data_IF_119197879635
#
_entry.id   IF_119197879635
#
_cell.length_a   1.000
_cell.length_b   1.000
_cell.length_c   1.000
_cell.angle_alpha   90.00
_cell.angle_beta   90.00
_cell.angle_gamma   90.00
#
_symmetry.space_group_name_H-M   'P 1'
#
loop_
_entity.id
_entity.type
_entity.pdbx_description
1 polymer ?
#
# COMPACT_ATOMS: atom_id res chain seq x y z
N UNK A 1 22.20 -15.01 8.55
CA UNK A 1 21.82 -13.49 8.88
C UNK A 1 21.22 -13.59 9.77
N UNK A 2 21.49 -13.37 11.17
CA UNK A 2 20.49 -13.97 12.31
C UNK A 2 19.69 -12.24 12.29
N UNK A 3 18.44 -12.60 11.79
CA UNK A 3 17.68 -11.37 12.50
C UNK A 3 17.19 -11.10 13.94
N UNK A 4 17.68 -10.01 14.72
CA UNK A 4 17.05 -10.18 15.91
C UNK A 4 15.75 -9.12 15.75
N UNK A 5 14.57 -9.84 16.59
CA UNK A 5 13.32 -8.58 17.04
C UNK A 5 13.27 -8.60 18.24
N UNK A 6 12.67 -7.11 18.24
CA UNK A 6 12.04 -6.66 19.59
C UNK A 6 10.75 -7.20 20.08
N UNK A 7 10.24 -6.79 21.16
CA UNK A 7 9.53 -7.86 21.97
C UNK A 7 8.06 -7.26 20.89
N UNK A 8 7.83 -6.11 20.26
CA UNK A 8 7.06 -6.33 18.98
C UNK A 8 6.96 -6.68 18.05
N UNK A 9 7.96 -7.23 17.28
CA UNK A 9 7.84 -8.12 16.15
C UNK A 9 9.23 -7.03 15.03
N UNK A 10 9.63 -6.20 15.49
CA UNK A 10 10.16 -5.00 14.84
C UNK A 10 11.74 -5.87 15.34
N UNK A 11 12.43 -5.30 13.90
CA UNK A 11 14.00 -5.48 13.64
C UNK A 11 14.61 -4.64 14.89
N UNK A 12 15.21 -5.34 15.61
CA UNK A 12 15.90 -5.16 16.87
C UNK A 12 16.82 -4.01 16.66
N UNK A 13 16.88 -2.51 16.62
CA UNK A 13 17.76 -1.62 17.02
C UNK A 13 17.67 -0.90 15.92
N UNK A 14 16.58 -1.12 15.38
CA UNK A 14 16.46 0.43 14.46
C UNK A 14 15.03 0.95 14.47
N UNK A 15 14.11 1.74 13.44
CA UNK A 15 13.37 3.05 13.54
C UNK A 15 12.84 3.62 14.66
N UNK A 16 13.78 3.87 16.20
CA UNK A 16 14.01 4.83 16.96
C UNK A 16 14.00 6.02 15.63
N UNK A 17 12.87 6.68 15.82
CA UNK A 17 12.77 8.09 15.13
C UNK A 17 11.39 8.04 14.38
N UNK A 18 11.15 6.98 13.48
CA UNK A 18 9.76 6.48 13.13
C UNK A 18 8.87 6.55 13.58
N UNK A 19 8.08 7.24 12.98
CA UNK A 19 6.33 7.63 13.38
C UNK A 19 5.32 6.12 12.69
N UNK A 20 5.26 5.40 13.22
CA UNK A 20 4.56 4.66 12.88
C UNK A 20 2.54 4.64 12.97
N UNK A 21 2.54 5.90 13.21
CA UNK A 21 0.77 6.27 13.10
C UNK A 21 0.57 6.60 12.45
N UNK A 22 -1.07 5.94 11.59
CA UNK A 22 -1.09 6.59 9.96
C UNK A 22 -1.19 7.57 9.72
N UNK A 23 -0.30 8.32 8.45
CA UNK A 23 0.08 9.68 8.17
C UNK A 23 -0.69 9.92 6.49
N UNK A 24 -1.05 11.40 6.12
CA UNK A 24 -1.27 11.04 4.89
C UNK A 24 -0.73 12.49 4.60
N UNK A 25 -0.03 12.67 3.55
CA UNK A 25 0.39 13.80 2.72
C UNK A 25 -0.05 14.18 1.24
N UNK A 26 -0.23 15.27 1.39
CA UNK A 26 -1.13 15.72 0.04
C UNK A 26 0.26 16.25 -0.67
N UNK A 27 0.26 15.85 -1.96
CA UNK A 27 0.95 16.59 -2.55
C UNK A 27 2.43 16.07 -2.71
N UNK A 28 3.18 14.92 -2.66
CA UNK A 28 3.79 14.21 -2.20
C UNK A 28 5.04 14.60 -3.61
N UNK A 29 3.71 13.76 -4.95
CA UNK A 29 4.33 14.23 -5.94
C UNK A 29 3.40 15.31 -6.50
N UNK A 30 4.34 16.40 -6.70
CA UNK A 30 4.00 17.60 -7.15
C UNK A 30 2.90 17.86 -8.28
N UNK A 31 1.85 17.47 -8.37
CA UNK A 31 0.85 17.79 -9.38
C UNK A 31 1.54 18.77 -9.97
N UNK A 32 1.72 19.43 -11.48
CA UNK A 32 2.21 20.50 -12.39
C UNK A 32 0.79 21.54 -11.90
N UNK A 33 0.88 22.92 -11.62
CA UNK A 33 -0.04 24.11 -12.13
C UNK A 33 -0.56 23.54 -13.34
N UNK A 34 -1.43 23.97 -13.52
CA UNK A 34 -2.06 24.03 -14.88
C UNK A 34 -1.70 25.39 -15.36
N UNK A 35 -0.52 24.96 -16.76
CA UNK A 35 0.09 25.65 -17.36
C UNK A 35 -0.53 25.43 -18.32
N UNK A 36 -0.52 27.17 -19.07
CA UNK A 36 -1.57 27.16 -20.01
C UNK A 36 -1.25 26.59 -21.74
N UNK A 37 0.09 25.91 -21.47
CA UNK A 37 0.52 25.30 -22.45
C UNK A 37 0.71 23.56 -22.37
N UNK A 38 0.24 23.21 -20.96
CA UNK A 38 -0.02 21.86 -20.85
C UNK A 38 1.17 21.16 -20.33
N UNK A 39 2.32 22.21 -20.18
CA UNK A 39 3.88 21.33 -19.97
C UNK A 39 3.87 20.48 -18.84
N UNK A 40 2.90 20.72 -17.58
CA UNK A 40 3.29 20.17 -16.60
C UNK A 40 2.58 19.04 -16.53
N UNK A 41 1.19 18.90 -16.88
CA UNK A 41 0.46 17.50 -16.89
C UNK A 41 0.97 16.31 -17.72
N UNK A 42 1.95 17.04 -19.09
CA UNK A 42 2.98 15.78 -19.93
C UNK A 42 3.72 15.34 -19.03
N UNK A 43 4.25 16.19 -18.22
CA UNK A 43 5.55 15.63 -17.14
C UNK A 43 5.14 14.40 -16.29
N UNK A 44 3.79 14.74 -15.72
CA UNK A 44 3.08 13.60 -14.82
C UNK A 44 2.38 12.66 -15.27
N UNK A 45 1.58 12.60 -16.35
CA UNK A 45 1.63 11.48 -17.48
C UNK A 45 3.05 11.18 -17.99
N UNK A 46 4.02 11.53 -18.26
CA UNK A 46 5.00 10.89 -18.25
C UNK A 46 5.44 9.27 -17.07
N UNK A 47 5.36 10.08 -15.90
CA UNK A 47 5.48 9.28 -14.26
C UNK A 47 5.07 7.97 -14.56
N UNK A 48 3.24 8.08 -14.78
CA UNK A 48 2.13 7.37 -14.92
C UNK A 48 2.88 6.33 -15.86
N UNK A 49 3.19 6.68 -16.96
CA UNK A 49 3.79 6.22 -18.19
C UNK A 49 5.24 4.65 -17.74
N UNK A 50 5.59 6.11 -16.96
CA UNK A 50 7.22 5.13 -16.29
C UNK A 50 6.99 3.86 -15.65
N UNK A 51 5.45 4.17 -14.48
CA UNK A 51 4.70 3.15 -13.50
C UNK A 51 4.49 2.10 -14.23
N UNK A 52 3.93 2.42 -15.10
CA UNK A 52 3.29 1.04 -15.88
C UNK A 52 4.01 0.20 -16.84
N UNK A 53 4.85 0.97 -17.59
CA UNK A 53 5.61 -0.03 -18.15
C UNK A 53 6.96 -0.75 -17.15
N UNK A 54 7.07 -0.12 -15.78
CA UNK A 54 8.46 -1.09 -14.87
C UNK A 54 7.00 -1.97 -14.30
N UNK A 55 5.98 -1.83 -14.23
CA UNK A 55 4.72 -2.38 -13.29
C UNK A 55 4.33 -3.81 -14.43
N UNK A 56 4.69 -3.89 -15.64
CA UNK A 56 4.38 -4.68 -17.17
C UNK A 56 5.85 -5.02 -17.06
N UNK A 57 6.56 -4.69 -17.08
CA UNK A 57 7.88 -5.44 -17.45
C UNK A 57 8.64 -6.08 -16.13
N UNK A 58 8.26 -6.01 -14.94
CA UNK A 58 8.92 -6.91 -13.86
C UNK A 58 7.87 -6.66 -12.94
N UNK A 59 8.11 -8.58 -12.70
CA UNK A 59 6.98 -9.25 -11.95
C UNK A 59 7.35 -9.45 -10.45
N UNK A 60 8.56 -8.75 -9.67
CA UNK A 60 9.22 -8.55 -8.42
C UNK A 60 8.96 -7.19 -7.80
N UNK A 61 9.00 -7.61 -6.91
CA UNK A 61 9.69 -5.74 -6.05
C UNK A 61 11.06 -5.54 -6.47
N UNK A 62 11.38 -4.38 -6.34
CA UNK A 62 12.68 -4.01 -6.54
C UNK A 62 12.93 -3.39 -5.12
N UNK A 63 14.73 -3.26 -5.27
CA UNK A 63 15.39 -2.52 -4.08
C UNK A 63 16.14 -0.93 -4.32
N UNK A 64 15.93 0.10 -3.69
CA UNK A 64 17.14 0.96 -3.56
C UNK A 64 17.67 1.08 -2.07
N UNK A 65 18.68 0.84 -2.31
CA UNK A 65 19.81 0.88 -1.02
C UNK A 65 19.98 2.49 -0.14
N UNK A 66 19.86 2.68 0.86
CA UNK A 66 20.27 3.51 1.87
C UNK A 66 21.75 4.42 1.20
N UNK A 67 22.35 3.76 0.62
CA UNK A 67 23.93 4.08 0.19
C UNK A 67 23.59 4.90 -1.19
N UNK A 68 22.46 4.71 -2.00
CA UNK A 68 21.83 4.58 -3.40
C UNK A 68 21.12 5.74 -3.11
N UNK A 69 20.30 6.20 -2.18
CA UNK A 69 19.08 7.10 -1.98
C UNK A 69 19.75 8.97 -2.73
N UNK A 70 21.04 8.80 -2.98
CA UNK A 70 21.37 10.21 -3.26
C UNK A 70 22.01 10.07 -4.83
N UNK A 71 21.29 9.14 -5.87
CA UNK A 71 22.23 8.85 -7.42
C UNK A 71 21.03 8.30 -7.77
N UNK A 72 19.37 8.48 -7.28
CA UNK A 72 18.33 7.64 -8.03
C UNK A 72 18.23 7.31 -9.26
N UNK A 73 18.13 6.73 -10.59
CA UNK A 73 18.60 6.41 -11.87
C UNK A 73 17.25 7.11 -12.60
N UNK A 74 16.02 7.07 -12.45
CA UNK A 74 14.73 6.98 -12.75
C UNK A 74 13.67 7.98 -11.45
N UNK A 75 12.96 7.97 -12.39
CA UNK A 75 11.75 8.85 -11.46
C UNK A 75 10.90 8.14 -10.21
N UNK A 76 11.28 6.66 -10.76
CA UNK A 76 10.68 5.75 -9.73
C UNK A 76 11.96 5.95 -8.49
N UNK A 77 12.92 5.60 -8.90
CA UNK A 77 13.57 6.29 -7.66
C UNK A 77 13.72 6.99 -6.85
N UNK A 78 13.18 8.19 -7.89
CA UNK A 78 13.43 9.29 -7.09
C UNK A 78 11.97 9.75 -5.88
N UNK A 79 11.26 9.02 -6.34
CA UNK A 79 10.02 8.63 -5.51
C UNK A 79 10.29 8.04 -4.34
N UNK A 80 11.20 6.70 -4.60
CA UNK A 80 11.50 6.16 -3.44
C UNK A 80 12.68 6.44 -2.33
N UNK A 81 13.86 7.31 -2.99
CA UNK A 81 14.63 7.51 -2.00
C UNK A 81 13.81 8.92 -1.28
N UNK A 82 12.91 9.50 -2.02
CA UNK A 82 12.34 10.85 -1.14
C UNK A 82 11.59 10.58 0.03
N UNK A 83 10.09 9.02 -0.59
CA UNK A 83 9.76 8.25 0.34
C UNK A 83 10.75 7.72 1.98
N UNK A 84 11.70 7.46 1.45
CA UNK A 84 12.52 7.28 2.59
C UNK A 84 13.83 8.37 3.30
N UNK A 85 14.05 9.12 2.73
CA UNK A 85 14.38 10.34 3.18
C UNK A 85 13.23 11.17 4.26
N UNK A 86 11.90 10.92 3.86
CA UNK A 86 10.94 11.62 4.43
C UNK A 86 10.64 10.85 6.19
N UNK A 87 10.56 9.46 5.63
CA UNK A 87 10.35 9.08 7.05
C UNK A 87 11.38 8.14 8.04
N UNK A 88 12.47 8.57 7.66
CA UNK A 88 13.63 8.28 8.48
C UNK A 88 14.15 9.59 8.23
N UNK A 89 14.31 10.69 8.02
CA UNK A 89 14.64 11.77 8.34
C UNK A 89 15.33 12.25 9.81
N UNK A 90 14.27 11.93 11.06
CA UNK A 90 14.70 11.43 11.99
C UNK A 90 15.42 10.41 13.12
N UNK A 91 15.63 9.30 12.25
CA UNK A 91 16.21 8.42 12.65
C UNK A 91 18.33 8.14 11.91
N UNK A 92 18.48 8.01 13.30
CA UNK A 92 20.19 8.37 13.22
C UNK A 92 20.76 7.22 13.23
N UNK A 93 20.21 5.71 13.62
CA UNK A 93 20.74 4.78 14.13
C UNK A 93 20.28 3.64 13.28
N UNK A 94 20.82 3.37 11.94
CA UNK A 94 20.65 2.02 10.64
C UNK A 94 21.73 1.99 10.12
N UNK A 95 22.07 1.04 9.63
CA UNK A 95 22.85 0.25 9.18
C UNK A 95 22.50 0.78 7.84
N UNK A 96 23.55 1.59 6.46
CA UNK A 96 22.54 1.69 5.40
C UNK A 96 22.89 0.67 4.75
N UNK A 97 23.79 -0.57 4.90
CA UNK A 97 23.70 -1.79 3.48
C UNK A 97 22.61 -2.67 3.81
N UNK A 98 22.53 -2.45 5.20
CA UNK A 98 20.70 -3.19 5.36
C UNK A 98 19.47 -2.55 5.11
N UNK A 99 19.81 -0.95 5.10
CA UNK A 99 18.68 -0.48 5.59
C UNK A 99 18.16 0.29 3.21
N UNK A 100 16.90 0.39 3.60
CA UNK A 100 16.29 0.75 2.10
C UNK A 100 14.84 1.01 1.99
N UNK A 101 14.24 1.11 0.62
CA UNK A 101 13.63 0.79 -0.18
C UNK A 101 13.19 -0.10 -0.57
N UNK A 102 12.18 -1.09 -0.43
CA UNK A 102 11.53 -1.78 -1.35
C UNK A 102 10.47 -1.26 -1.80
N UNK A 103 10.12 -1.43 -3.22
CA UNK A 103 9.25 -0.57 -4.05
C UNK A 103 9.18 -1.49 -5.19
N UNK A 104 7.85 -1.06 -5.45
CA UNK A 104 6.96 -1.39 -6.88
C UNK A 104 5.88 -0.31 -7.47
N UNK A 105 5.53 -0.88 -8.76
CA UNK A 105 4.31 -0.28 -8.89
C UNK A 105 3.29 -1.41 -9.42
N UNK A 106 1.69 -0.92 -9.01
CA UNK A 106 0.76 -1.93 -8.92
C UNK A 106 -0.29 -1.56 -10.28
N UNK A 107 0.15 -1.67 -11.44
CA UNK A 107 -1.49 -1.02 -11.90
C UNK A 107 -2.61 -2.07 -12.07
N UNK A 108 -3.94 -1.96 -11.82
CA UNK A 108 -4.85 -2.48 -11.80
C UNK A 108 -6.17 -1.78 -12.17
N UNK A 109 -7.17 -2.50 -13.00
CA UNK A 109 -8.36 -2.10 -13.01
C UNK A 109 -8.74 -0.84 -11.99
N UNK A 110 -9.06 -0.06 -12.12
CA UNK A 110 -9.72 0.98 -11.50
C UNK A 110 -10.73 0.18 -10.55
N UNK A 111 -11.79 -0.97 -11.01
CA UNK A 111 -12.92 -1.59 -10.24
C UNK A 111 -12.37 -2.95 -9.07
N UNK A 112 -10.64 -3.13 -9.72
CA UNK A 112 -10.51 -4.62 -8.99
C UNK A 112 -9.54 -3.89 -7.46
N UNK A 113 -10.19 -5.16 -6.87
CA UNK A 113 -9.48 -5.80 -5.14
C UNK A 113 -8.81 -6.04 -5.58
N UNK A 114 -7.70 -5.88 -4.55
CA UNK A 114 -6.49 -6.39 -3.74
C UNK A 114 -7.13 -7.42 -2.54
N UNK A 115 -6.59 -8.73 -2.38
CA UNK A 115 -6.80 -8.83 -0.81
C UNK A 115 -5.97 -8.37 0.02
N UNK A 116 -6.94 -8.87 1.48
CA UNK A 116 -6.41 -8.24 2.82
C UNK A 116 -5.26 -9.02 3.11
N UNK A 117 -4.11 -8.32 3.50
CA UNK A 117 -2.58 -8.99 3.39
C UNK A 117 -2.07 -7.95 4.54
N UNK A 118 -0.72 -8.77 4.86
CA UNK A 118 0.20 -7.99 5.39
C UNK A 118 1.62 -8.44 4.11
N UNK A 119 2.36 -7.24 4.45
CA UNK A 119 3.65 -6.77 3.86
C UNK A 119 4.71 -7.91 5.03
N UNK A 120 5.35 -8.14 4.10
CA UNK A 120 6.72 -9.04 4.93
C UNK A 120 7.60 -9.58 4.19
N UNK A 121 8.95 -10.06 4.34
CA UNK A 121 9.57 -10.81 3.77
C UNK A 121 9.14 -12.75 3.71
N UNK A 122 8.78 -12.39 2.06
CA UNK A 122 8.09 -13.96 2.14
C UNK A 122 9.12 -15.04 1.80
N UNK A 123 10.74 -14.76 1.60
CA UNK A 123 11.27 -15.90 1.62
C UNK A 123 11.17 -16.57 3.21
N UNK A 124 11.43 -15.45 4.41
CA UNK A 124 11.52 -15.83 5.57
C UNK A 124 10.17 -16.31 6.05
N UNK A 125 9.09 -16.18 5.51
CA UNK A 125 8.34 -16.71 5.85
C UNK A 125 7.53 -17.91 4.79
N UNK A 126 8.66 -18.46 3.89
CA UNK A 126 8.50 -19.56 3.30
C UNK A 126 9.38 -20.39 4.07
N UNK A 127 10.63 -19.93 3.97
CA UNK A 127 11.55 -20.56 4.52
C UNK A 127 12.14 -21.21 5.99
N UNK A 128 11.21 -20.29 6.59
CA UNK A 128 11.37 -20.16 7.97
C UNK A 128 10.43 -19.89 9.26
N UNK A 129 9.19 -19.66 8.10
CA UNK A 129 7.76 -19.48 9.16
C UNK A 129 8.17 -18.17 10.05
N UNK A 130 9.09 -17.29 9.25
CA UNK A 130 9.21 -16.26 10.12
C UNK A 130 8.41 -15.16 9.58
N UNK A 131 7.47 -14.06 10.32
CA UNK A 131 7.04 -12.76 9.52
C UNK A 131 7.83 -10.99 10.34
N UNK A 132 8.75 -11.03 9.33
CA UNK A 132 9.31 -9.94 9.48
C UNK A 132 8.86 -8.47 8.50
N UNK A 133 8.29 -7.73 9.03
CA UNK A 133 7.90 -6.65 8.34
C UNK A 133 7.92 -5.99 8.32
N UNK A 134 8.20 -4.50 6.99
CA UNK A 134 8.64 -3.48 7.19
C UNK A 134 8.30 -2.55 8.43
N UNK A 135 9.52 -1.68 8.49
CA UNK A 135 9.12 -0.48 9.80
C UNK A 135 7.33 0.25 9.48
N UNK A 136 7.55 0.54 7.56
CA UNK A 136 6.34 1.36 7.24
C UNK A 136 6.00 0.85 5.84
N UNK A 137 4.92 0.45 5.17
CA UNK A 137 3.93 0.50 3.74
C UNK A 137 3.52 1.56 3.59
N UNK A 138 3.82 2.08 2.35
CA UNK A 138 3.60 3.23 1.68
C UNK A 138 2.47 3.25 0.83
N UNK A 139 1.75 4.25 0.41
CA UNK A 139 1.20 4.16 -0.87
C UNK A 139 1.37 5.56 -1.60
N UNK A 140 1.81 5.66 -2.46
CA UNK A 140 1.81 6.72 -3.50
C UNK A 140 0.77 6.98 -4.60
N UNK A 141 -0.48 7.47 -4.39
CA UNK A 141 -1.54 7.36 -5.69
C UNK A 141 -1.10 8.34 -6.79
N UNK A 142 -0.55 7.41 -7.92
CA UNK A 142 -0.61 7.91 -9.22
C UNK A 142 -2.00 8.35 -10.20
N UNK A 143 -2.92 7.48 -9.83
CA UNK A 143 -4.06 7.84 -10.39
C UNK A 143 -5.55 7.32 -9.36
N UNK A 144 -6.76 7.69 -9.96
CA UNK A 144 -7.88 7.73 -8.97
C UNK A 144 -8.06 5.83 -8.92
N UNK A 145 -9.27 5.43 -8.49
CA UNK A 145 -9.54 4.13 -8.15
C UNK A 145 -9.83 3.62 -6.81
N UNK A 146 -10.05 2.34 -6.94
CA UNK A 146 -10.58 1.55 -5.39
C UNK A 146 -9.85 2.16 -4.05
N UNK A 147 -10.24 2.74 -2.97
CA UNK A 147 -9.43 3.56 -1.81
C UNK A 147 -8.49 2.17 -1.16
N UNK A 148 -7.40 2.42 -0.78
CA UNK A 148 -6.68 1.53 0.25
C UNK A 148 -7.34 1.30 1.36
N UNK A 149 -7.68 0.14 2.33
CA UNK A 149 -7.80 -0.31 3.81
C UNK A 149 -6.83 0.06 4.61
N UNK A 150 -7.20 -0.15 5.97
CA UNK A 150 -5.73 -0.63 6.93
C UNK A 150 -6.37 -0.71 7.84
N UNK A 151 -6.26 -0.98 8.65
CA UNK A 151 -6.87 -1.75 10.36
C UNK A 151 -5.85 -1.43 10.88
N UNK A 152 -6.24 -0.60 12.00
CA UNK A 152 -5.42 0.00 12.92
C UNK A 152 -5.84 -1.25 14.19
N UNK A 153 -4.27 -1.95 14.51
CA UNK A 153 -4.20 -3.06 15.62
C UNK A 153 -4.14 -3.77 14.86
N UNK A 154 -4.73 -4.32 13.75
CA UNK A 154 -4.60 -6.10 13.55
C UNK A 154 -3.29 -6.20 12.57
N UNK A 155 -2.47 -6.74 13.81
CA UNK A 155 -0.79 -7.78 13.33
C UNK A 155 -1.03 -9.02 13.25
N UNK A 156 0.12 -9.67 13.05
CA UNK A 156 0.66 -10.74 13.16
C UNK A 156 1.52 -10.79 13.78
N UNK A 157 1.42 -12.02 14.63
CA UNK A 157 2.56 -12.56 15.51
C UNK A 157 3.82 -12.89 14.53
N UNK A 158 5.00 -12.58 15.24
CA UNK A 158 6.18 -12.46 14.26
C UNK A 158 6.67 -14.20 14.19
N UNK A 159 6.41 -15.07 14.71
CA UNK A 159 6.21 -16.13 14.52
C UNK A 159 5.16 -17.15 14.42
N UNK A 160 4.77 -17.74 13.31
CA UNK A 160 3.46 -19.01 12.80
C UNK A 160 3.72 -19.76 13.96
N UNK A 161 3.30 -19.80 15.08
CA UNK A 161 3.11 -21.26 15.68
C UNK A 161 2.22 -21.97 14.74
N UNK A 162 2.99 -24.02 14.57
CA UNK A 162 2.09 -24.69 14.01
C UNK A 162 1.50 -25.30 15.39
N UNK A 163 -0.30 -25.17 14.55
CA UNK A 163 -1.02 -25.81 15.54
C UNK A 163 -2.34 -25.26 15.46
N UNK A 164 -3.57 -25.50 15.58
CA UNK A 164 -5.03 -24.46 15.37
C UNK A 164 -5.42 -23.51 16.53
N UNK A 165 -4.51 -22.71 16.73
CA UNK A 165 -4.66 -21.21 17.30
C UNK A 165 -5.04 -20.42 16.70
N UNK A 166 -5.60 -19.37 16.14
CA UNK A 166 -6.20 -17.89 15.76
C UNK A 166 -4.61 -17.24 16.48
N UNK A 167 -4.29 -16.83 15.59
CA UNK A 167 -3.11 -15.82 16.41
C UNK A 167 -3.51 -15.13 17.31
N UNK A 168 -2.55 -15.12 18.34
CA UNK A 168 -3.06 -13.83 19.52
C UNK A 168 -3.24 -12.61 18.81
N UNK A 169 -2.69 -12.02 18.03
CA UNK A 169 -2.91 -10.72 17.69
C UNK A 169 -4.19 -10.78 16.71
N UNK A 170 -4.58 -11.45 16.34
CA UNK A 170 -6.12 -11.93 15.50
C UNK A 170 -7.20 -12.48 16.55
N UNK A 171 -6.65 -12.42 17.88
CA UNK A 171 -8.47 -12.80 18.64
C UNK A 171 -8.84 -10.92 18.60
N UNK A 172 -10.12 -10.91 18.67
CA UNK A 172 -10.85 -10.07 18.72
C UNK A 172 -10.37 -9.16 19.75
N UNK A 173 -9.77 -8.62 19.91
CA UNK A 173 -9.56 -7.85 20.95
C UNK A 173 -10.57 -6.28 20.66
N UNK A 174 -11.17 -5.68 21.29
CA UNK A 174 -12.19 -4.84 21.93
C UNK A 174 -11.08 -4.00 21.16
N UNK A 175 -10.33 -3.45 20.98
CA UNK A 175 -9.43 -2.56 20.49
C UNK A 175 -9.13 -2.18 18.77
N UNK A 176 -9.55 -3.76 18.20
CA UNK A 176 -9.14 -3.00 16.63
C UNK A 176 -10.43 -2.65 16.42
N UNK A 177 -10.89 -1.22 16.43
CA UNK A 177 -12.21 -0.92 16.04
C UNK A 177 -12.38 0.00 14.71
N UNK A 178 -11.13 -0.01 14.61
CA UNK A 178 -10.50 1.58 13.49
C UNK A 178 -10.51 0.93 12.22
N UNK A 179 -10.73 1.66 11.12
CA UNK A 179 -10.42 1.63 9.83
C UNK A 179 -9.71 2.72 9.03
N UNK A 180 -8.66 3.29 8.51
CA UNK A 180 -8.80 3.97 7.62
C UNK A 180 -8.83 3.74 6.37
N UNK A 181 -9.72 3.96 6.11
CA UNK A 181 -10.01 4.37 4.28
C UNK A 181 -10.06 5.39 3.52
N UNK A 182 -8.72 5.39 2.73
CA UNK A 182 -7.75 5.93 1.68
C UNK A 182 -7.80 6.25 0.41
N UNK A 183 -9.36 7.02 0.20
CA UNK A 183 -9.74 6.89 -1.62
C UNK A 183 -8.58 8.11 -2.07
N UNK A 184 -8.13 7.51 -3.11
CA UNK A 184 -6.96 7.48 -4.48
C UNK A 184 -6.73 9.34 -4.71
N UNK A 185 -6.10 10.08 -4.62
CA UNK A 185 -6.15 10.93 -5.34
C UNK A 185 -4.22 11.03 -5.99
N UNK A 186 -4.49 11.79 -7.46
CA UNK A 186 -3.17 12.32 -7.74
C UNK A 186 -1.89 12.72 -6.96
N UNK A 187 -0.82 11.87 -6.79
CA UNK A 187 0.35 12.71 -5.91
C UNK A 187 -0.05 13.01 -4.24
N UNK A 188 -1.36 11.86 -3.58
CA UNK A 188 -1.61 12.21 -2.04
C UNK A 188 0.14 10.58 -1.92
N UNK A 189 -0.06 10.91 -0.72
CA UNK A 189 0.94 10.00 -0.29
C UNK A 189 -0.18 9.29 1.19
N UNK A 190 0.34 7.86 1.32
CA UNK A 190 0.09 7.62 3.05
C UNK A 190 0.78 6.48 3.15
N UNK A 191 1.13 6.39 4.39
CA UNK A 191 2.20 5.88 5.18
C UNK A 191 1.69 5.28 6.81
N UNK A 192 1.70 3.79 6.57
CA UNK A 192 1.53 3.25 7.88
C UNK A 192 2.48 2.37 8.54
N UNK A 193 2.23 2.07 9.66
CA UNK A 193 2.67 0.66 10.35
C UNK A 193 2.47 -0.51 9.31
N UNK A 194 4.33 -1.00 9.06
CA UNK A 194 4.07 -2.31 8.11
C UNK A 194 3.56 -3.69 8.28
N UNK A 195 3.20 -3.65 9.78
CA UNK A 195 2.97 -4.99 10.45
C UNK A 195 1.13 -4.75 10.32
N UNK A 196 0.21 -3.72 9.88
CA UNK A 196 -0.99 -3.96 9.77
C UNK A 196 -1.76 -4.23 8.27
N UNK A 197 -2.69 -4.85 8.84
CA UNK A 197 -3.80 -5.79 7.70
C UNK A 197 -4.19 -4.23 7.01
N UNK A 198 -4.38 -4.35 5.27
CA UNK A 198 -4.46 -3.50 4.58
C UNK A 198 -4.66 -4.61 3.01
N UNK A 199 -4.90 -3.94 2.41
CA UNK A 199 -5.63 -4.15 1.17
C UNK A 199 -6.02 -2.67 0.08
N UNK A 200 -7.01 -3.55 -0.51
CA UNK A 200 -8.03 -2.73 -1.52
C UNK A 200 -9.30 -3.00 -1.79
N UNK A 201 -10.47 -2.19 -1.86
CA UNK A 201 -11.88 -2.81 -1.67
C UNK A 201 -12.47 -2.05 -3.17
N UNK A 202 -12.70 -2.95 -4.10
CA UNK A 202 -13.70 -2.51 -4.80
C UNK A 202 -14.81 -2.01 -4.59
N UNK A 203 -15.52 -2.70 -3.51
CA UNK A 203 -17.08 -2.28 -3.11
C UNK A 203 -17.14 -0.97 -2.41
N UNK A 204 -16.20 0.09 -2.42
CA UNK A 204 -15.71 0.51 -1.72
C UNK A 204 -15.76 1.85 -2.75
N UNK A 205 -16.02 1.80 -4.31
CA UNK A 205 -15.78 2.69 -5.62
C UNK A 205 -16.81 3.92 -5.22
N UNK A 206 -16.66 5.01 -5.17
CA UNK A 206 -17.35 5.90 -5.23
C UNK A 206 -18.91 5.83 -6.64
N UNK A 207 -19.30 6.01 -6.54
CA UNK A 207 -21.04 5.76 -6.85
C UNK A 207 -20.78 6.86 -8.33
N UNK A 208 -19.95 7.66 -8.26
CA UNK A 208 -19.41 8.45 -10.05
C UNK A 208 -19.05 7.93 -10.40
N UNK A 209 -18.01 6.76 -10.56
CA UNK A 209 -17.57 5.52 -11.32
C UNK A 209 -18.97 4.23 -11.50
N UNK A 210 -19.47 4.73 -12.76
CA UNK A 210 -20.60 3.53 -13.13
C UNK A 210 -20.13 2.32 -13.63
N UNK A 211 -20.14 1.39 -12.49
CA UNK A 211 -20.04 -0.33 -12.87
C UNK A 211 -20.55 -0.03 -14.83
N UNK A 212 -19.19 -1.15 -15.28
CA UNK A 212 -18.88 -1.57 -16.88
C UNK A 212 -18.86 -0.63 -17.31
N UNK A 213 -19.10 0.58 -17.34
CA UNK A 213 -18.43 1.45 -18.21
C UNK A 213 -16.98 1.97 -18.88
N UNK A 214 -16.49 0.63 -19.17
CA UNK A 214 -15.01 1.35 -19.76
C UNK A 214 -15.71 2.10 -21.42
N UNK A 215 -14.77 3.62 -21.29
CA UNK A 215 -15.33 3.91 -22.63
C UNK A 215 -15.01 3.20 -23.83
N UNK A 216 -15.66 3.27 -24.27
CA UNK A 216 -15.28 2.57 -26.01
C UNK A 216 -14.36 3.69 -26.49
N UNK A 217 -13.21 3.27 -26.61
CA UNK A 217 -12.32 4.20 -27.43
C UNK A 217 -12.01 4.79 -26.67
N UNK A 218 -11.95 5.04 -25.06
CA UNK A 218 -10.61 5.42 -24.58
C UNK A 218 -9.11 4.03 -24.24
N UNK A 219 -7.73 5.12 -24.24
CA UNK A 219 -7.29 4.24 -23.97
C UNK A 219 -7.05 3.14 -22.94
N UNK A 220 -7.00 2.00 -22.85
CA UNK A 220 -6.94 1.41 -21.79
C UNK A 220 -6.40 1.71 -20.48
N UNK A 221 -5.24 1.57 -20.78
CA UNK A 221 -4.67 2.78 -19.35
C UNK A 221 -5.44 3.70 -18.67
N UNK A 222 -6.42 4.89 -19.43
CA UNK A 222 -6.86 5.97 -18.30
C UNK A 222 -7.99 5.08 -17.68
N UNK A 223 -8.17 3.87 -17.29
CA UNK A 223 -9.08 3.02 -16.49
C UNK A 223 -8.31 2.16 -15.46
N UNK A 224 -6.99 2.50 -15.65
CA UNK A 224 -6.14 1.73 -14.39
C UNK A 224 -6.25 2.55 -13.08
N UNK A 225 -6.01 1.98 -12.00
CA UNK A 225 -5.57 2.30 -10.64
C UNK A 225 -4.08 2.06 -10.56
N UNK A 226 -2.98 3.09 -10.67
CA UNK A 226 -1.49 3.11 -10.92
C UNK A 226 -1.28 3.80 -9.18
N UNK A 227 -0.38 2.96 -8.80
CA UNK A 227 0.03 3.31 -7.45
C UNK A 227 1.44 2.66 -7.04
N UNK A 228 2.50 3.64 -6.77
CA UNK A 228 3.51 3.32 -6.68
C UNK A 228 3.40 3.08 -4.71
N UNK A 229 3.94 1.59 -4.38
CA UNK A 229 4.26 1.02 -3.01
C UNK A 229 5.77 1.21 -2.89
N UNK A 230 5.71 1.64 -0.92
CA UNK A 230 6.85 1.48 -1.14
C UNK A 230 7.11 1.47 0.31
N UNK A 231 8.27 -0.09 1.09
CA UNK A 231 8.12 -0.43 2.51
C UNK A 231 9.57 -0.32 2.79
N UNK A 232 9.92 1.19 3.82
CA UNK A 232 10.76 0.96 4.26
C UNK A 232 11.09 -0.24 5.49
N UNK A 233 12.36 -0.32 5.13
CA UNK A 233 13.21 -1.39 6.08
C UNK A 233 14.35 -1.21 6.33
N UNK A 234 14.58 -0.65 8.11
CA UNK A 234 15.94 -0.12 8.48
C UNK A 234 16.46 -2.08 8.84
N UNK A 235 17.84 -1.93 8.80
CA UNK A 235 18.76 -3.03 9.44
C UNK A 235 18.08 -4.64 9.16
N UNK A 236 17.25 -4.56 7.52
CA UNK A 236 16.82 -5.61 7.02
C UNK A 236 16.64 -5.02 5.96
N UNK A 237 17.35 -6.41 5.07
CA UNK A 237 17.12 -6.35 3.53
C UNK A 237 16.44 -7.39 3.27
N UNK A 238 14.90 -7.52 2.51
CA UNK A 238 14.18 -8.64 2.19
C UNK A 238 15.27 -9.34 0.93
N UNK A 239 14.96 -10.66 1.16
CA UNK A 239 15.73 -11.45 0.60
C UNK A 239 15.69 -11.88 -1.06
N UNK A 240 14.56 -11.22 -1.49
CA UNK A 240 13.94 -11.82 -3.13
C UNK A 240 14.00 -10.25 -3.77
N UNK A 241 14.82 -9.45 -3.14
CA UNK A 241 14.68 -7.67 -3.79
C UNK A 241 16.18 -7.87 -4.49
N UNK A 242 15.87 -7.16 -5.73
CA UNK A 242 16.78 -6.94 -6.99
C UNK A 242 16.73 -5.26 -7.39
N UNK A 243 17.85 -4.45 -7.60
CA UNK A 243 17.56 -3.62 -7.76
C UNK A 243 16.76 -3.11 -9.02
N UNK A 244 16.54 -2.36 -9.99
CA UNK A 244 15.84 -2.25 -11.10
C UNK A 244 16.81 -2.31 -12.15
N UNK A 245 16.12 -3.16 -13.01
CA UNK A 245 17.84 -3.71 -14.01
C UNK A 245 18.21 -2.71 -14.66
N UNK A 246 19.22 -2.69 -15.30
CA UNK A 246 20.39 -1.18 -16.02
C UNK A 246 19.57 -1.02 -17.24
N UNK A 247 19.07 -2.05 -17.59
CA UNK A 247 18.73 -2.17 -19.69
C UNK A 247 17.33 -1.45 -19.25
N UNK A 248 16.66 -1.65 -18.54
CA UNK A 248 14.95 -1.33 -17.89
C UNK A 248 14.82 0.40 -17.61
N UNK A 249 16.31 0.59 -17.14
CA UNK A 249 16.28 1.93 -16.63
C UNK A 249 16.93 2.94 -17.77
N UNK A 250 17.86 2.27 -18.56
CA UNK A 250 18.22 2.63 -19.76
C UNK A 250 17.22 2.95 -21.38
N UNK A 251 16.05 2.28 -21.11
CA UNK A 251 14.50 2.58 -21.46
C UNK A 251 13.77 3.03 -21.07
N UNK A 252 13.48 3.31 -19.75
CA UNK A 252 12.72 4.89 -19.49
C UNK A 252 13.47 5.48 -20.03
N UNK A 253 14.79 6.07 -19.72
CA UNK A 253 15.60 7.35 -20.02
C UNK A 253 15.23 8.13 -21.16
N UNK A 254 14.84 6.82 -22.17
CA UNK A 254 14.73 7.05 -23.78
C UNK A 254 13.51 7.60 -23.71
N UNK A 255 12.47 6.92 -23.44
CA UNK A 255 10.94 6.83 -23.40
C UNK A 255 10.06 8.16 -22.91
N UNK A 256 10.81 8.65 -21.83
CA UNK A 256 10.57 8.83 -21.08
C UNK A 256 11.29 10.38 -20.78
N UNK A 257 10.78 12.15 -21.09
CA UNK A 257 11.66 12.81 -21.03
C UNK A 257 12.60 13.19 -20.39
N UNK A 258 13.39 13.70 -20.28
CA UNK A 258 14.21 14.32 -18.65
C UNK A 258 13.50 15.18 -17.88
N UNK A 259 13.24 14.76 -16.58
CA UNK A 259 12.26 15.75 -16.01
C UNK A 259 13.75 16.01 -15.01
N UNK A 260 12.73 17.74 -14.72
CA UNK A 260 13.19 18.34 -13.32
C UNK A 260 12.96 17.09 -12.27
N UNK A 261 14.59 16.92 -11.22
CA UNK A 261 14.22 16.32 -10.32
C UNK A 261 13.47 16.59 -9.62
N UNK A 262 12.63 15.60 -9.09
CA UNK A 262 11.60 16.07 -7.66
C UNK A 262 11.93 16.87 -7.04
N UNK A 263 11.20 17.97 -6.14
CA UNK A 263 11.93 18.95 -5.28
C UNK A 263 12.41 18.21 -4.11
N UNK A 264 13.91 18.06 -3.92
CA UNK A 264 14.68 17.55 -2.29
C UNK A 264 13.79 17.08 -1.34
N UNK A 265 12.72 18.33 -0.73
CA UNK A 265 11.92 18.46 0.00
C UNK A 265 10.73 19.03 -0.52
N UNK A 266 9.69 18.04 -1.01
CA UNK A 266 8.58 18.20 -1.36
C UNK A 266 7.78 19.07 -0.06
N UNK A 267 6.82 20.11 -0.49
CA UNK A 267 6.23 21.08 0.18
C UNK A 267 5.02 20.60 0.53
N UNK A 268 5.03 19.14 1.69
CA UNK A 268 4.00 18.46 1.63
C UNK A 268 3.48 19.12 2.65
N UNK A 269 1.72 19.39 2.69
CA UNK A 269 1.52 19.35 3.51
C UNK A 269 0.53 18.17 4.10
N UNK A 270 0.29 17.77 5.43
CA UNK A 270 -0.81 17.21 5.87
C UNK A 270 -2.03 17.11 5.30
N UNK A 271 -2.27 16.10 4.97
CA UNK A 271 -3.65 15.72 4.55
C UNK A 271 -4.46 15.79 5.47
N UNK A 272 -5.66 15.67 5.50
CA UNK A 272 -6.90 15.49 6.44
C UNK A 272 -7.51 14.21 6.07
N UNK A 273 -7.32 13.87 8.06
CA UNK A 273 -8.05 12.75 7.64
C UNK A 273 -9.35 13.21 8.72
N UNK A 274 -10.41 12.78 8.16
CA UNK A 274 -11.99 12.79 8.67
C UNK A 274 -12.74 11.50 9.18
N UNK A 275 -12.82 12.12 10.62
CA UNK A 275 -13.32 10.80 11.43
C UNK A 275 -14.69 10.76 11.32
N UNK A 276 -15.35 9.55 11.54
CA UNK A 276 -16.74 8.87 10.99
C UNK A 276 -16.91 7.94 12.27
N UNK A 277 -17.82 7.70 12.71
CA UNK A 277 -18.46 6.60 13.57
C UNK A 277 -19.75 5.89 13.16
N UNK A 278 -19.36 4.76 12.77
CA UNK A 278 -20.44 3.96 11.99
C UNK A 278 -21.73 3.74 13.02
N UNK A 279 -22.95 3.77 12.70
CA UNK A 279 -23.78 3.79 13.20
C UNK A 279 -24.45 2.10 12.92
N UNK A 280 -24.79 1.50 13.86
CA UNK A 280 -25.86 0.37 13.43
C UNK A 280 -26.81 0.35 13.64
N UNK A 281 -27.15 -0.02 11.70
CA UNK A 281 -28.39 0.11 11.73
C UNK A 281 -28.23 0.58 9.89
N UNK A 282 -28.35 0.01 9.09
CA UNK A 282 -28.98 -0.35 7.75
C UNK A 282 -28.68 -1.07 7.14
N UNK A 283 -28.97 -1.75 6.25
CA UNK A 283 -29.33 -3.01 4.91
C UNK A 283 -28.16 -3.36 3.94
N UNK A 284 -27.37 -2.23 4.03
CA UNK A 284 -26.27 -2.38 3.04
C UNK A 284 -24.88 -2.75 3.77
N UNK A 285 -24.44 -3.82 4.47
CA UNK A 285 -23.56 -3.94 5.17
C UNK A 285 -22.01 -4.53 4.29
N UNK A 286 -20.86 -3.66 4.73
CA UNK A 286 -19.97 -3.97 4.17
C UNK A 286 -19.02 -4.74 4.94
N UNK A 287 -18.88 -6.12 3.95
CA UNK A 287 -17.98 -6.81 3.95
C UNK A 287 -16.38 -6.71 3.71
N UNK A 288 -15.29 -6.95 4.48
CA UNK A 288 -13.84 -6.41 4.22
C UNK A 288 -13.86 -7.80 3.52
N UNK A 289 -13.85 -8.81 3.32
CA UNK A 289 -13.77 -10.07 2.35
C UNK A 289 -12.83 -11.35 3.26
N UNK A 290 -12.43 -11.84 2.82
CA UNK A 290 -11.40 -13.25 3.16
C UNK A 290 -9.77 -12.70 3.30
N UNK A 291 -8.87 -12.77 4.29
CA UNK A 291 -7.12 -13.22 4.10
C UNK A 291 -7.08 -14.40 4.33
N UNK A 292 -5.49 -14.56 4.13
CA UNK A 292 -5.38 -16.20 4.58
C UNK A 292 -4.50 -16.09 5.48
N UNK A 293 -4.18 -16.65 6.70
CA UNK A 293 -3.23 -16.90 7.16
C UNK A 293 -2.36 -18.70 7.59
N UNK A 294 -1.21 -18.93 7.46
CA UNK A 294 -1.01 -20.39 7.59
C UNK A 294 -1.75 -21.58 7.18
N UNK A 295 -2.33 -21.17 6.36
CA UNK A 295 -3.27 -22.39 5.50
C UNK A 295 -4.55 -21.95 5.55
N UNK A 296 -5.31 -21.19 6.42
CA UNK A 296 -6.06 -21.30 7.26
C UNK A 296 -7.22 -19.73 6.74
N UNK A 297 -8.02 -19.38 6.07
CA UNK A 297 -8.69 -18.87 5.89
C UNK A 297 -9.59 -17.98 6.82
N UNK A 298 -9.73 -16.60 6.65
CA UNK A 298 -10.20 -16.14 7.90
C UNK A 298 -11.11 -15.10 7.20
N UNK A 299 -12.12 -14.46 7.18
CA UNK A 299 -13.09 -13.22 7.35
C UNK A 299 -13.09 -12.14 8.36
N UNK A 300 -13.09 -11.23 7.57
CA UNK A 300 -13.03 -9.74 8.53
C UNK A 300 -14.71 -8.98 8.34
N UNK A 301 -15.96 -9.14 9.21
CA UNK A 301 -16.41 -8.68 9.23
C UNK A 301 -17.35 -7.28 9.95
N UNK A 302 -17.92 -6.52 9.52
CA UNK A 302 -18.06 -5.15 10.15
C UNK A 302 -19.85 -5.20 9.74
N UNK A 303 -20.60 -4.48 10.76
CA UNK A 303 -22.20 -3.33 10.24
C UNK A 303 -21.84 -2.35 9.48
N UNK A 304 -20.78 -1.81 8.70
CA UNK A 304 -20.41 -0.70 8.26
C UNK A 304 -21.25 -0.64 7.25
N UNK A 305 -22.25 0.11 6.91
CA UNK A 305 -22.95 0.80 5.96
C UNK A 305 -22.25 1.62 4.93
N UNK A 306 -21.95 0.81 3.71
CA UNK A 306 -21.19 1.65 2.60
C UNK A 306 -21.73 2.81 2.21
N UNK A 307 -22.99 3.25 2.49
CA UNK A 307 -23.28 4.95 2.35
C UNK A 307 -22.39 5.89 3.34
N UNK A 308 -21.57 5.81 4.55
CA UNK A 308 -20.92 6.05 5.39
C UNK A 308 -19.30 6.72 4.40
N UNK A 309 -19.13 5.59 3.53
CA UNK A 309 -18.54 5.73 3.29
C UNK A 309 -18.01 6.59 1.56
N UNK A 310 -19.30 6.39 0.86
CA UNK A 310 -19.50 7.25 -0.14
C UNK A 310 -19.08 8.56 -0.41
N UNK A 311 -18.63 9.54 0.36
CA UNK A 311 -18.47 11.07 -0.07
C UNK A 311 -17.20 11.49 0.09
N UNK A 312 -16.27 10.74 -0.01
CA UNK A 312 -14.56 11.29 0.09
C UNK A 312 -14.22 11.15 -1.62
N UNK A 313 -14.21 12.40 -2.38
CA UNK A 313 -13.29 12.31 -3.14
C UNK A 313 -11.77 12.92 -2.74
N UNK A 314 -11.40 11.28 -3.63
CA UNK A 314 -9.74 11.90 -2.71
C UNK A 314 -9.56 11.92 -1.10
N UNK A 315 -10.63 12.04 -0.17
CA UNK A 315 -10.14 12.18 1.36
C UNK A 315 -9.93 10.83 1.69
N UNK A 316 -9.36 10.81 2.99
CA UNK A 316 -8.65 9.71 4.23
C UNK A 316 -10.37 9.85 5.20
N UNK A 317 -10.66 8.70 5.50
CA UNK A 317 -11.48 8.78 6.60
C UNK A 317 -10.52 7.70 7.62
N UNK A 318 -10.82 7.97 9.22
CA UNK A 318 -11.02 6.90 9.80
C UNK A 318 -11.89 6.24 10.47
N UNK A 319 -12.82 5.26 10.20
CA UNK A 319 -13.75 4.97 10.55
C UNK A 319 -13.93 4.10 11.89
N UNK A 320 -14.56 4.33 12.99
CA UNK A 320 -14.74 3.52 14.10
C UNK A 320 -15.80 2.17 13.47
N UNK A 321 -15.19 0.88 13.75
CA UNK A 321 -16.53 0.10 13.48
C UNK A 321 -16.86 -0.65 14.73
N UNK A 322 -17.48 -0.10 15.27
CA UNK A 322 -17.75 -1.08 16.53
C UNK A 322 -18.60 -2.41 16.25
N UNK A 323 -18.17 -3.49 16.93
CA UNK A 323 -18.23 -5.15 16.61
C UNK A 323 -17.65 -5.70 15.61
N UNK A 324 -16.64 -4.85 14.64
CA UNK A 324 -15.70 -5.73 13.86
C UNK A 324 -15.05 -7.02 14.67
N UNK A 325 -15.39 -8.49 13.81
CA UNK A 325 -14.68 -10.20 13.62
C UNK A 325 -14.55 -10.12 13.02
N UNK A 326 -12.82 -11.08 13.57
CA UNK A 326 -12.34 -11.35 12.81
C UNK A 326 -12.91 -13.16 13.20
N UNK A 327 -13.51 -14.24 11.94
CA UNK A 327 -14.18 -15.11 12.06
C UNK A 327 -13.53 -16.27 11.30
N UNK A 328 -13.07 -17.53 11.64
CA UNK A 328 -12.72 -18.22 10.91
C UNK A 328 -13.34 -18.97 9.88
N UNK A 329 -13.11 -19.02 8.69
CA UNK A 329 -13.90 -19.32 7.79
C UNK A 329 -13.87 -20.99 7.32
N UNK A 330 -15.37 -21.19 7.12
CA UNK A 330 -15.19 -22.85 6.82
C UNK A 330 -14.88 -22.52 5.39
N UNK A 331 -13.61 -23.74 4.94
CA UNK A 331 -13.58 -23.32 3.45
C UNK A 331 -14.05 -23.61 2.18
N UNK A 332 -15.14 -23.60 2.51
CA UNK A 332 -16.60 -23.93 1.35
C UNK A 332 -16.84 -22.37 0.64
N UNK A 333 -16.30 -21.22 1.79
CA UNK A 333 -16.81 -19.68 0.95
C UNK A 333 -15.41 -19.02 0.31
N UNK A 334 -14.46 -19.03 0.68
CA UNK A 334 -13.72 -18.89 0.28
C UNK A 334 -13.10 -19.36 -1.33
N UNK A 335 -13.57 -20.67 -1.36
CA UNK A 335 -13.53 -21.25 -2.77
C UNK A 335 -14.53 -20.56 -3.75
N UNK A 336 -15.77 -20.35 -3.36
CA UNK A 336 -16.48 -19.88 -4.36
C UNK A 336 -16.42 -18.26 -4.69
N UNK A 337 -15.96 -17.06 -3.97
CA UNK A 337 -15.45 -16.21 -4.28
C UNK A 337 -13.99 -15.97 -5.25
N UNK A 338 -13.24 -17.19 -4.67
CA UNK A 338 -11.99 -17.44 -5.67
C UNK A 338 -12.18 -17.40 -7.25
N UNK A 339 -13.28 -19.16 -7.62
CA UNK A 339 -13.44 -19.05 -8.30
C UNK A 339 -14.55 -18.15 -9.79
N UNK A 340 -15.24 -17.48 -8.50
CA UNK A 340 -15.88 -15.98 -9.12
C UNK A 340 -14.92 -15.10 -9.97
N UNK A 341 -13.68 -15.07 -9.18
CA UNK A 341 -12.75 -13.43 -9.47
C UNK A 341 -12.27 -14.46 -10.61
N UNK A 342 -11.62 -15.60 -10.54
CA UNK A 342 -10.90 -16.02 -12.11
C UNK A 342 -11.73 -16.00 -13.26
N UNK A 343 -13.01 -16.22 -12.82
CA UNK A 343 -14.21 -16.30 -14.41
C UNK A 343 -14.51 -14.76 -15.23
N UNK A 344 -14.03 -13.60 -14.61
CA UNK A 344 -13.65 -12.41 -14.66
C UNK A 344 -12.57 -11.96 -15.52
N UNK A 345 -11.30 -12.65 -15.68
CA UNK A 345 -10.20 -12.68 -16.35
C UNK A 345 -10.64 -13.30 -17.74
#
# INVERSE_FOLDING_TARGET
MLVMLDGEGRVFGSGDGISYSFTVADGFVPLPPPEPDGAGQATFDDLVREAIIVDRATGNTKWLGADAMETPRCALEEIAAAVFKHHTKDCEDFDPETSGVEFWVQSRGSGQSIPLHWDKDEELRISHGLYVHPHLSTVTYLTKGAPTVVFDGLTVPTIARHGNSTPAGLSPSPECTKVYVSYPKPGKHIAFDGRLLHGVLHDLLPQSFPPGIIPVGSPKDDALRVTFLANIWLNHKPKDVTPLHHELVGMLIQLVKPRGSLPATPDWKPGEITKKTATTGGDDLLDFGCFGWNGDDFRLSSKLSKSLLADSEGGTLLVECPGMRVVENDQSDCEQEGAKRQRVE
#
